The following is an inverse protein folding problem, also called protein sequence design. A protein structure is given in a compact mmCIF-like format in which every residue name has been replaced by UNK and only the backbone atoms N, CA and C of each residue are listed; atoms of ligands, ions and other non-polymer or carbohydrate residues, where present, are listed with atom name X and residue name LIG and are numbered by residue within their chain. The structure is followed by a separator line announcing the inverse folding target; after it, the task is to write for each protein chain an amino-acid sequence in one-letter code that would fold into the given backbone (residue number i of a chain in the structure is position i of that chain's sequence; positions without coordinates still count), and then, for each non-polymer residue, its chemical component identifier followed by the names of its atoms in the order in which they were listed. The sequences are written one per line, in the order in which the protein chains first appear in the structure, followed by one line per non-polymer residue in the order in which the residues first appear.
data_IF_500652831641
#
_entry.id   IF_500652831641
#
_cell.length_a   1.000
_cell.length_b   1.000
_cell.length_c   1.000
_cell.angle_alpha   90.00
_cell.angle_beta   90.00
_cell.angle_gamma   90.00
#
_symmetry.space_group_name_H-M   'P 1'
#
loop_
_entity.id
_entity.type
_entity.pdbx_description
1 polymer ?
#
# COMPACT_ATOMS: atom_id res chain seq x y z
N UNK A 1 80.79 11.31 -21.69
CA UNK A 1 79.92 10.57 -21.24
C UNK A 1 78.78 11.25 -20.43
N UNK A 2 79.13 12.47 -20.29
CA UNK A 2 77.93 13.06 -19.11
C UNK A 2 76.74 13.15 -19.56
N UNK A 3 76.82 13.33 -21.23
CA UNK A 3 75.66 13.62 -22.42
C UNK A 3 74.59 12.51 -22.60
N UNK A 4 75.24 11.50 -22.38
CA UNK A 4 74.75 9.61 -22.39
C UNK A 4 73.95 9.53 -21.10
N UNK A 5 74.08 10.09 -20.29
CA UNK A 5 73.76 9.99 -18.77
C UNK A 5 72.33 10.81 -18.50
N UNK A 6 72.54 11.30 -19.49
CA UNK A 6 71.37 12.88 -19.13
C UNK A 6 70.34 12.20 -19.81
N UNK A 7 70.38 11.39 -20.99
CA UNK A 7 69.08 10.56 -22.23
C UNK A 7 68.82 9.80 -21.52
N UNK A 8 69.66 8.72 -20.94
CA UNK A 8 68.98 7.99 -20.17
C UNK A 8 67.85 8.26 -18.97
N UNK A 9 68.37 9.24 -18.42
CA UNK A 9 67.54 9.64 -17.17
C UNK A 9 66.13 10.38 -17.61
N UNK A 10 66.41 11.20 -18.88
CA UNK A 10 64.72 11.37 -19.48
C UNK A 10 63.90 10.49 -20.21
N UNK A 11 64.83 9.15 -20.59
CA UNK A 11 63.93 8.20 -21.11
C UNK A 11 63.52 7.51 -19.66
N UNK A 12 64.21 7.15 -18.65
CA UNK A 12 63.61 6.40 -17.15
C UNK A 12 62.45 7.45 -16.66
N UNK A 13 62.71 8.76 -16.99
CA UNK A 13 61.40 9.56 -16.69
C UNK A 13 60.29 9.71 -17.55
N UNK A 14 60.55 8.92 -18.95
CA UNK A 14 58.97 9.14 -19.99
C UNK A 14 58.42 7.84 -19.24
N UNK A 15 58.77 6.64 -18.95
CA UNK A 15 58.39 6.01 -18.54
C UNK A 15 57.37 5.81 -17.16
N UNK A 16 58.01 6.89 -16.10
CA UNK A 16 56.83 7.16 -14.87
C UNK A 16 56.39 7.33 -15.21
N UNK A 17 55.82 7.75 -16.63
CA UNK A 17 54.16 8.67 -16.55
C UNK A 17 52.98 7.69 -17.04
N UNK A 18 53.69 6.56 -17.55
CA UNK A 18 52.44 5.49 -18.08
C UNK A 18 51.37 5.20 -16.23
N UNK A 19 51.06 6.71 -15.78
CA UNK A 19 49.48 5.72 -14.66
C UNK A 19 48.66 4.55 -15.08
N UNK A 20 48.49 3.62 -14.45
CA UNK A 20 47.82 2.31 -14.99
C UNK A 20 46.88 3.52 -14.53
N UNK A 21 45.33 4.07 -15.31
CA UNK A 21 44.20 4.19 -14.60
C UNK A 21 43.38 3.09 -14.33
N UNK A 22 44.00 1.80 -14.08
CA UNK A 22 43.01 0.58 -14.38
C UNK A 22 43.21 0.76 -13.03
N UNK A 23 43.85 0.92 -12.18
CA UNK A 23 44.30 1.07 -10.78
C UNK A 23 43.45 1.80 -10.01
N UNK A 24 42.91 2.47 -10.61
CA UNK A 24 41.54 3.36 -9.49
C UNK A 24 40.10 3.04 -10.02
N UNK A 25 40.27 2.01 -10.86
CA UNK A 25 38.65 1.26 -10.86
C UNK A 25 38.45 0.17 -10.04
N UNK A 26 39.20 -0.17 -8.70
CA UNK A 26 38.66 -1.21 -7.87
C UNK A 26 37.08 -1.13 -8.05
N UNK A 27 36.41 -1.93 -8.27
CA UNK A 27 34.95 -1.47 -8.07
C UNK A 27 35.21 -2.65 -6.57
N UNK A 28 34.54 -2.06 -5.59
CA UNK A 28 34.70 -2.68 -4.16
C UNK A 28 33.47 -3.90 -4.47
N UNK A 29 34.49 -4.78 -3.86
CA UNK A 29 34.74 -6.57 -3.89
C UNK A 29 33.21 -6.40 -3.09
N UNK A 30 31.91 -7.30 -3.83
CA UNK A 30 30.69 -7.21 -3.25
C UNK A 30 29.41 -6.52 -3.45
N UNK A 31 29.61 -5.26 -4.03
CA UNK A 31 29.01 -4.26 -4.64
C UNK A 31 28.71 -4.11 -5.99
N UNK A 32 27.71 -5.24 -6.67
CA UNK A 32 27.67 -4.64 -8.23
C UNK A 32 26.86 -3.01 -8.43
N UNK A 33 27.64 -2.64 -9.93
CA UNK A 33 26.58 -1.29 -9.33
C UNK A 33 26.44 -1.60 -11.07
N UNK A 34 24.63 -1.20 -11.04
CA UNK A 34 24.28 -1.93 -12.16
C UNK A 34 24.41 -1.24 -13.31
N UNK A 35 24.64 -1.52 -14.61
CA UNK A 35 24.97 -1.23 -16.08
C UNK A 35 24.12 -1.75 -16.85
N UNK A 36 23.64 -2.79 -16.95
CA UNK A 36 22.40 -3.55 -17.79
C UNK A 36 21.32 -3.34 -17.32
N UNK A 37 20.23 -3.53 -18.57
CA UNK A 37 18.50 -3.75 -17.81
C UNK A 37 18.44 -4.49 -17.04
N UNK A 38 19.36 -6.10 -16.86
CA UNK A 38 18.97 -7.10 -16.29
C UNK A 38 19.61 -6.62 -14.82
N UNK A 39 20.67 -5.82 -14.37
CA UNK A 39 21.28 -5.60 -13.12
C UNK A 39 19.90 -4.94 -12.29
N UNK A 40 19.06 -3.71 -13.43
CA UNK A 40 18.59 -2.68 -13.15
C UNK A 40 17.33 -3.37 -12.73
N UNK A 41 16.71 -4.28 -13.32
CA UNK A 41 15.69 -4.87 -12.90
C UNK A 41 16.13 -5.94 -11.87
N UNK A 42 16.92 -6.45 -11.56
CA UNK A 42 17.38 -7.06 -10.59
C UNK A 42 17.52 -6.25 -9.31
N UNK A 43 17.92 -4.64 -9.12
CA UNK A 43 17.74 -3.98 -8.05
C UNK A 43 16.17 -3.43 -8.12
N UNK A 44 15.28 -3.12 -9.06
CA UNK A 44 14.11 -2.98 -8.58
C UNK A 44 13.65 -4.45 -7.98
N UNK A 45 14.12 -5.66 -8.61
CA UNK A 45 13.26 -6.57 -8.30
C UNK A 45 13.49 -6.89 -6.07
N UNK A 46 14.80 -6.17 -6.13
CA UNK A 46 14.69 -6.05 -4.23
C UNK A 46 14.16 -4.82 -3.84
N UNK A 47 13.44 -3.93 -4.43
CA UNK A 47 12.81 -2.73 -3.94
C UNK A 47 11.20 -3.71 -4.04
N UNK A 48 11.00 -4.53 -5.01
CA UNK A 48 9.38 -5.05 -4.55
C UNK A 48 9.54 -6.18 -3.64
N UNK A 49 11.04 -6.63 -3.17
CA UNK A 49 11.09 -7.65 -1.92
C UNK A 49 11.34 -7.24 -0.61
N UNK A 50 11.74 -5.95 -0.85
CA UNK A 50 11.85 -4.82 0.43
C UNK A 50 10.36 -3.92 1.02
N UNK A 51 9.31 -4.24 -0.07
CA UNK A 51 7.56 -3.72 0.37
C UNK A 51 7.51 -4.30 1.49
N UNK A 52 6.65 -3.71 2.52
CA UNK A 52 6.52 -3.73 3.85
C UNK A 52 5.00 -4.72 3.69
N UNK A 53 4.91 -5.93 4.70
CA UNK A 53 3.44 -6.34 4.67
C UNK A 53 2.92 -5.51 6.15
N UNK A 54 2.24 -4.40 5.83
CA UNK A 54 1.98 -3.36 7.19
C UNK A 54 0.37 -3.63 7.20
N UNK A 55 -0.47 -4.59 6.49
CA UNK A 55 -1.73 -4.46 6.51
C UNK A 55 -2.65 -4.90 7.74
N UNK A 56 -1.81 -5.91 8.55
CA UNK A 56 -2.07 -6.82 9.85
C UNK A 56 -1.89 -5.70 10.67
N UNK A 57 -1.01 -4.77 10.91
CA UNK A 57 -0.97 -3.50 11.89
C UNK A 57 -2.00 -2.93 12.11
N UNK A 58 -2.21 -2.32 10.97
CA UNK A 58 -3.09 -1.34 10.44
C UNK A 58 -4.69 -2.11 10.60
N UNK A 59 -4.61 -3.18 10.32
CA UNK A 59 -6.65 -3.80 10.88
C UNK A 59 -6.42 -4.30 12.54
N UNK A 60 -5.31 -4.59 13.35
CA UNK A 60 -5.17 -4.50 14.91
C UNK A 60 -5.88 -3.47 15.44
N UNK A 61 -5.35 -1.98 14.66
CA UNK A 61 -5.76 -0.74 15.30
C UNK A 61 -7.54 -0.53 15.32
N UNK A 62 -8.15 -1.53 14.46
CA UNK A 62 -9.50 -1.27 13.88
C UNK A 62 -10.74 -1.82 14.50
N UNK A 63 -11.81 -1.46 14.42
CA UNK A 63 -12.88 -2.04 14.94
C UNK A 63 -13.52 -3.42 14.73
N UNK A 64 -12.29 -4.21 13.96
CA UNK A 64 -12.37 -5.51 12.60
C UNK A 64 -12.24 -6.83 13.68
N UNK A 65 -10.99 -6.68 14.67
CA UNK A 65 -10.58 -7.38 15.47
C UNK A 65 -10.93 -7.45 16.98
N UNK A 66 -10.58 -9.22 17.76
CA UNK A 66 -10.63 -8.87 18.91
C UNK A 66 -9.12 -9.79 19.33
N UNK A 67 -8.53 -9.26 20.36
CA UNK A 67 -7.08 -10.23 20.58
C UNK A 67 -7.52 -11.06 21.52
N UNK A 68 -6.71 -12.45 21.49
CA UNK A 68 -6.82 -13.15 22.68
C UNK A 68 -5.88 -13.19 23.54
N UNK A 69 -5.99 -12.68 24.67
CA UNK A 69 -5.30 -11.89 25.44
C UNK A 69 -4.76 -12.99 26.80
N UNK A 70 -4.33 -14.10 26.59
CA UNK A 70 -4.31 -15.18 27.22
C UNK A 70 -3.00 -15.90 26.31
N UNK A 71 -2.78 -15.30 24.78
CA UNK A 71 -1.68 -15.95 23.77
C UNK A 71 -0.21 -15.40 24.11
N UNK A 72 0.69 -15.83 23.67
CA UNK A 72 2.58 -15.61 24.44
C UNK A 72 2.55 -14.73 23.58
N UNK A 73 2.00 -14.49 22.39
CA UNK A 73 2.58 -13.34 21.11
C UNK A 73 1.75 -12.19 21.08
N UNK A 74 1.10 -12.05 21.99
CA UNK A 74 0.56 -10.61 22.67
C UNK A 74 1.33 -9.30 22.48
N UNK A 75 2.31 -9.83 23.48
CA UNK A 75 3.64 -8.56 23.37
C UNK A 75 3.63 -7.99 21.82
N UNK A 76 3.75 -8.52 21.13
CA UNK A 76 3.60 -8.17 19.55
C UNK A 76 2.90 -6.94 19.06
N UNK A 77 1.85 -7.05 19.36
CA UNK A 77 0.39 -6.46 19.33
C UNK A 77 -0.15 -5.71 20.19
N UNK A 78 0.33 -5.98 21.21
CA UNK A 78 -0.90 -5.31 22.34
C UNK A 78 -0.53 -3.94 22.65
N UNK A 79 0.74 -3.27 22.11
CA UNK A 79 0.48 -1.84 22.39
C UNK A 79 0.16 -1.29 20.69
N UNK A 80 0.18 -1.73 19.70
CA UNK A 80 -0.68 -1.57 18.82
C UNK A 80 -2.62 -1.48 18.72
N UNK A 81 -3.01 -2.35 19.39
CA UNK A 81 -4.08 -2.98 19.91
C UNK A 81 -4.68 -1.59 20.80
N UNK A 82 -3.47 -1.38 21.87
CA UNK A 82 -4.40 -0.26 22.62
C UNK A 82 -3.85 1.19 22.17
N UNK A 83 -3.62 0.98 21.33
CA UNK A 83 -2.81 2.65 20.54
C UNK A 83 -1.99 3.49 21.23
N UNK A 84 -0.95 2.25 21.67
CA UNK A 84 0.26 2.95 22.77
C UNK A 84 1.42 3.50 21.60
N UNK A 85 1.52 4.41 21.07
CA UNK A 85 2.41 4.62 20.37
C UNK A 85 3.64 5.14 20.54
N UNK A 86 3.60 6.20 21.96
CA UNK A 86 4.50 6.44 22.55
C UNK A 86 5.13 5.66 23.55
N UNK A 87 6.31 5.82 23.23
CA UNK A 87 7.31 4.53 24.07
C UNK A 87 6.55 3.14 24.21
N UNK A 88 6.17 2.48 22.93
CA UNK A 88 5.85 0.93 23.17
C UNK A 88 7.06 0.19 23.92
N UNK A 89 6.16 -1.32 24.17
CA UNK A 89 7.01 -2.28 24.56
C UNK A 89 8.39 -2.14 23.76
N UNK A 90 9.13 -2.87 23.74
CA UNK A 90 10.22 -3.08 22.80
C UNK A 90 10.20 -4.48 21.92
N UNK A 91 9.04 -5.37 22.29
CA UNK A 91 8.66 -6.41 21.96
C UNK A 91 7.54 -6.02 20.92
N UNK A 92 7.31 -4.79 20.44
CA UNK A 92 5.85 -4.49 19.71
C UNK A 92 6.59 -4.15 18.65
N UNK A 93 5.75 -4.92 17.42
CA UNK A 93 5.72 -5.04 16.04
C UNK A 93 5.90 -2.83 15.42
N UNK A 94 6.71 -2.82 15.10
CA UNK A 94 6.85 -1.42 14.22
C UNK A 94 6.62 -1.50 12.94
N UNK A 95 5.75 -0.40 12.80
CA UNK A 95 5.35 0.28 11.24
C UNK A 95 6.17 0.52 10.97
N UNK A 96 6.13 -0.15 9.24
CA UNK A 96 7.59 0.17 8.74
C UNK A 96 8.26 1.28 8.02
N UNK A 97 8.07 2.55 8.74
CA UNK A 97 9.03 3.53 8.38
C UNK A 97 10.38 3.64 7.57
N UNK A 98 10.80 2.92 8.10
CA UNK A 98 12.71 2.56 7.68
C UNK A 98 12.43 1.62 6.29
N UNK A 99 11.40 0.58 6.10
CA UNK A 99 11.31 -0.41 5.40
C UNK A 99 11.01 0.52 3.86
N UNK A 100 9.61 1.38 4.03
CA UNK A 100 9.50 2.01 2.92
C UNK A 100 10.46 3.09 2.33
N UNK A 101 11.13 3.73 3.40
CA UNK A 101 12.46 4.28 2.84
C UNK A 101 13.69 3.59 1.94
N UNK A 102 13.73 1.93 2.32
CA UNK A 102 14.02 0.83 1.68
C UNK A 102 13.82 1.39 0.09
N UNK A 103 12.68 1.11 0.12
CA UNK A 103 12.08 0.64 -1.07
C UNK A 103 12.38 2.16 -2.27
N UNK A 104 12.01 3.42 -1.33
CA UNK A 104 12.40 4.34 -2.50
C UNK A 104 13.94 4.72 -2.50
N UNK A 105 14.75 4.21 -1.87
CA UNK A 105 16.00 3.76 -2.20
C UNK A 105 16.60 3.42 -3.67
N UNK A 106 15.76 1.93 -3.51
CA UNK A 106 15.83 1.06 -4.80
C UNK A 106 15.05 1.97 -5.86
N UNK A 107 14.11 2.86 -5.79
CA UNK A 107 13.70 3.25 -6.72
C UNK A 107 13.83 4.07 -7.39
N UNK A 108 14.87 4.85 -6.24
CA UNK A 108 15.50 6.34 -6.85
C UNK A 108 16.93 5.81 -7.42
N UNK A 109 17.50 4.30 -7.22
CA UNK A 109 18.57 3.72 -7.89
C UNK A 109 18.03 4.07 -9.51
N UNK A 110 17.21 3.29 -9.84
CA UNK A 110 16.59 3.32 -11.52
C UNK A 110 16.28 4.78 -12.01
N UNK A 111 15.59 5.27 -11.29
CA UNK A 111 15.42 6.77 -11.47
C UNK A 111 16.48 7.74 -11.87
N UNK A 112 17.28 7.72 -11.02
CA UNK A 112 18.49 8.76 -11.38
C UNK A 112 19.58 8.14 -12.48
N UNK A 113 20.01 6.53 -12.20
CA UNK A 113 21.10 5.76 -12.77
C UNK A 113 20.58 5.18 -14.21
N UNK A 114 19.38 4.44 -13.72
CA UNK A 114 18.99 3.45 -15.04
C UNK A 114 18.94 4.77 -16.09
N UNK A 115 17.85 5.67 -15.86
CA UNK A 115 17.55 6.51 -16.81
C UNK A 115 18.60 7.35 -17.46
N UNK A 116 19.87 7.31 -16.97
CA UNK A 116 21.30 7.88 -17.62
C UNK A 116 21.98 6.86 -18.55
N UNK A 117 21.68 5.75 -17.92
CA UNK A 117 22.86 4.31 -18.49
C UNK A 117 22.42 3.49 -19.28
N UNK A 118 21.00 3.24 -19.14
CA UNK A 118 20.29 2.60 -20.32
C UNK A 118 19.80 3.02 -21.46
N UNK A 119 20.01 2.72 -22.47
CA UNK A 119 19.68 3.00 -23.95
C UNK A 119 18.11 2.91 -24.15
N UNK A 120 17.07 3.77 -24.65
CA UNK A 120 15.82 3.88 -24.70
C UNK A 120 15.74 2.72 -25.72
N UNK A 121 14.43 2.16 -24.82
CA UNK A 121 13.84 0.92 -25.24
C UNK A 121 12.38 0.59 -24.14
N UNK A 122 11.35 0.12 -25.03
CA UNK A 122 10.15 -0.47 -24.75
C UNK A 122 10.50 -0.67 -23.19
N UNK A 123 11.67 -2.13 -22.82
CA UNK A 123 11.26 -2.67 -21.78
C UNK A 123 12.57 -1.64 -20.53
N UNK A 124 13.28 -0.80 -21.07
CA UNK A 124 13.73 0.29 -20.17
C UNK A 124 12.17 0.81 -19.62
N UNK A 125 12.10 1.45 -20.69
CA UNK A 125 10.91 2.71 -20.19
C UNK A 125 9.96 1.78 -19.66
N UNK A 126 9.46 0.71 -19.69
CA UNK A 126 8.53 -0.01 -18.64
C UNK A 126 9.29 -0.21 -17.39
N UNK A 127 10.41 -0.48 -17.40
CA UNK A 127 11.23 -0.90 -16.17
C UNK A 127 11.37 0.47 -15.01
N UNK A 128 11.48 1.61 -15.93
CA UNK A 128 11.69 2.99 -15.24
C UNK A 128 10.02 3.38 -14.64
N UNK A 129 9.33 3.00 -15.64
CA UNK A 129 8.17 3.51 -15.64
C UNK A 129 7.54 3.04 -13.56
N UNK A 130 8.04 1.22 -14.02
CA UNK A 130 7.50 0.62 -12.51
C UNK A 130 8.51 1.05 -11.23
N UNK A 131 9.35 1.73 -11.68
CA UNK A 131 10.05 2.40 -9.96
C UNK A 131 9.24 3.59 -9.95
N UNK A 132 8.86 4.37 -10.83
CA UNK A 132 7.97 5.75 -10.60
C UNK A 132 6.78 5.41 -9.82
N UNK A 133 6.24 4.15 -10.30
CA UNK A 133 4.75 3.73 -9.65
C UNK A 133 4.76 3.29 -8.61
N UNK A 134 6.37 2.57 -7.59
CA UNK A 134 6.26 1.79 -6.84
C UNK A 134 7.26 2.94 -5.98
N UNK A 135 7.28 3.71 -6.06
CA UNK A 135 7.79 5.09 -5.07
C UNK A 135 6.75 5.70 -4.77
N UNK A 136 5.50 6.34 -5.78
CA UNK A 136 4.29 6.78 -5.66
C UNK A 136 3.54 6.03 -4.43
N UNK A 137 3.78 4.62 -4.85
CA UNK A 137 3.21 3.92 -3.90
C UNK A 137 3.80 3.91 -2.28
N UNK A 138 5.26 3.79 -1.96
CA UNK A 138 5.51 3.80 -0.88
C UNK A 138 5.50 5.17 -0.13
N UNK A 139 5.50 6.17 -0.82
CA UNK A 139 5.69 7.79 0.06
C UNK A 139 3.83 7.91 -0.03
N UNK A 140 3.03 7.31 -0.63
CA UNK A 140 1.36 6.76 -0.88
C UNK A 140 1.59 6.28 1.25
N UNK A 141 1.38 5.34 1.00
CA UNK A 141 1.84 4.88 2.81
C UNK A 141 2.21 5.46 3.45
N UNK A 142 3.71 5.99 3.68
CA UNK A 142 4.21 6.80 4.40
C UNK A 142 3.38 7.72 4.81
N UNK A 143 2.60 8.20 3.74
CA UNK A 143 2.11 10.14 4.33
C UNK A 143 0.11 9.24 5.14
N UNK A 144 0.21 8.28 4.68
CA UNK A 144 -1.38 7.77 5.14
C UNK A 144 -0.81 7.06 6.40
N UNK A 145 0.10 6.55 6.86
CA UNK A 145 0.26 6.41 7.93
C UNK A 145 0.59 7.32 9.07
N UNK A 146 1.92 7.85 8.52
CA UNK A 146 2.45 9.01 9.55
C UNK A 146 2.31 10.44 9.54
N UNK A 147 1.39 10.84 8.13
CA UNK A 147 1.12 12.08 8.41
C UNK A 147 -0.46 12.28 8.46
N UNK A 148 -1.32 13.59 8.89
CA UNK A 148 -2.59 13.95 9.16
C UNK A 148 -2.97 13.07 7.62
N UNK A 149 -4.73 12.95 7.61
CA UNK A 149 -4.99 12.93 6.51
C UNK A 149 -5.13 13.88 5.50
N UNK A 150 -5.51 13.84 4.24
CA UNK A 150 -5.19 14.87 3.32
C UNK A 150 -6.64 15.81 3.65
N UNK A 151 -6.47 17.13 3.67
CA UNK A 151 -7.19 18.26 4.22
C UNK A 151 -6.62 19.17 3.32
N UNK A 152 -7.35 19.53 2.26
CA UNK A 152 -7.46 20.81 1.14
C UNK A 152 -6.64 22.22 2.01
N UNK A 153 -7.66 21.96 2.76
CA UNK A 153 -7.57 23.46 3.51
C UNK A 153 -6.47 23.71 4.20
N UNK A 154 -5.81 22.14 5.04
CA UNK A 154 -4.92 22.39 6.26
C UNK A 154 -3.07 21.52 5.30
N UNK A 155 -3.35 21.17 4.15
CA UNK A 155 -2.15 20.28 3.72
C UNK A 155 -1.24 21.03 3.38
N UNK A 156 -1.27 21.67 3.05
CA UNK A 156 0.17 23.38 2.49
C UNK A 156 0.67 23.31 4.49
N UNK A 157 0.38 23.14 5.39
CA UNK A 157 0.72 23.72 6.79
C UNK A 157 0.89 22.04 7.06
N UNK A 158 0.12 21.03 7.21
CA UNK A 158 0.00 20.17 8.23
C UNK A 158 1.62 19.41 7.82
N UNK A 159 1.99 18.72 8.72
CA UNK A 159 3.50 17.94 8.84
C UNK A 159 3.09 16.46 8.11
N UNK A 160 3.80 15.86 6.98
CA UNK A 160 4.12 15.14 6.59
C UNK A 160 5.23 14.24 6.95
N UNK A 161 6.21 13.82 5.29
CA UNK A 161 7.08 12.91 6.16
C UNK A 161 8.75 13.80 4.68
N UNK A 162 9.95 13.00 5.62
CA UNK A 162 10.81 13.55 4.80
C UNK A 162 10.79 13.12 3.07
N UNK A 163 10.73 14.10 2.07
CA UNK A 163 11.04 13.89 0.67
C UNK A 163 12.32 13.80 0.07
N UNK A 164 12.72 12.00 0.31
CA UNK A 164 14.10 11.80 -0.43
C UNK A 164 14.04 11.30 -2.32
N UNK A 165 14.38 12.28 -2.92
CA UNK A 165 14.75 11.47 -4.41
C UNK A 165 16.16 11.51 -4.69
N UNK A 166 16.81 11.43 -4.14
CA UNK A 166 18.75 11.63 -4.46
C UNK A 166 18.94 10.60 -3.62
N UNK A 167 19.90 9.57 -4.06
CA UNK A 167 20.71 8.56 -3.41
C UNK A 167 21.58 9.34 -3.09
N UNK A 168 21.95 10.02 -1.55
CA UNK A 168 22.41 10.39 -0.55
C UNK A 168 21.83 9.84 0.91
N UNK A 169 23.12 8.89 1.37
CA UNK A 169 23.07 8.13 2.65
C UNK A 169 23.58 8.92 3.67
N UNK A 170 23.63 10.31 3.92
CA UNK A 170 24.61 10.97 4.37
C UNK A 170 23.78 11.95 4.50
N UNK A 171 22.64 12.58 3.99
CA UNK A 171 21.87 13.98 4.49
C UNK A 171 20.16 13.21 5.43
N UNK A 172 20.32 14.13 6.00
CA UNK A 172 19.28 14.41 6.98
C UNK A 172 18.13 14.68 6.10
N UNK A 173 16.94 14.95 5.86
CA UNK A 173 15.75 15.14 5.73
C UNK A 173 14.92 15.80 6.38
N UNK A 174 14.70 16.91 6.15
CA UNK A 174 13.51 17.55 7.25
C UNK A 174 12.08 17.11 6.48
N UNK A 175 11.26 16.91 7.22
CA UNK A 175 9.70 16.46 7.09
C UNK A 175 9.01 17.92 6.13
N UNK A 176 8.35 17.08 5.14
CA UNK A 176 7.48 18.33 4.41
C UNK A 176 6.33 18.16 4.47
N UNK A 177 5.37 19.04 4.32
CA UNK A 177 4.13 19.14 3.96
C UNK A 177 3.46 17.89 3.65
N UNK A 178 1.93 17.93 3.97
CA UNK A 178 1.31 16.88 3.03
C UNK A 178 1.46 17.03 1.80
N UNK A 179 0.97 18.48 1.65
CA UNK A 179 0.68 18.66 0.28
C UNK A 179 1.97 18.26 -0.82
N UNK A 180 3.17 18.51 -0.36
CA UNK A 180 4.16 18.69 -0.87
C UNK A 180 4.52 16.89 -1.19
N UNK A 181 3.83 16.10 -0.47
CA UNK A 181 4.38 14.41 -0.59
C UNK A 181 3.49 14.02 -1.52
N UNK A 182 1.69 14.32 -0.99
CA UNK A 182 0.53 14.16 -2.49
C UNK A 182 1.52 14.92 -3.82
N UNK A 183 1.81 15.80 -3.81
CA UNK A 183 2.38 16.81 -5.15
C UNK A 183 3.29 15.96 -5.94
N UNK A 184 4.43 15.04 -5.17
CA UNK A 184 5.09 14.09 -5.55
C UNK A 184 4.64 12.87 -5.82
N UNK A 185 3.43 12.34 -5.40
CA UNK A 185 3.30 11.02 -5.49
C UNK A 185 2.71 11.34 -7.07
N UNK A 186 1.82 12.85 -6.96
CA UNK A 186 1.26 12.80 -8.89
C UNK A 186 2.11 12.90 -9.37
N UNK A 187 3.43 13.55 -9.09
CA UNK A 187 4.71 13.94 -10.55
C UNK A 187 4.92 12.32 -10.80
N UNK A 188 5.01 11.66 -9.93
CA UNK A 188 5.64 9.85 -9.98
C UNK A 188 4.33 9.44 -10.46
N UNK A 189 2.95 9.10 -10.33
CA UNK A 189 2.17 8.35 -10.98
C UNK A 189 2.13 8.78 -12.85
N UNK A 190 2.37 10.39 -12.78
CA UNK A 190 1.70 11.34 -14.17
C UNK A 190 3.38 10.55 -14.98
N UNK A 191 4.36 10.27 -14.40
CA UNK A 191 5.95 9.60 -15.00
C UNK A 191 5.55 8.18 -15.35
N UNK A 192 5.19 7.71 -14.71
CA UNK A 192 5.18 6.19 -14.95
C UNK A 192 3.91 6.11 -15.54
N UNK A 193 2.85 6.65 -15.84
CA UNK A 193 1.84 6.98 -17.07
C UNK A 193 2.36 6.73 -18.26
N UNK A 194 2.93 7.43 -18.46
CA UNK A 194 4.10 7.66 -19.69
C UNK A 194 5.20 6.63 -20.26
N UNK A 195 5.58 5.90 -18.65
CA UNK A 195 6.56 5.12 -19.30
C UNK A 195 5.96 3.44 -19.28
N UNK A 196 5.13 3.32 -18.55
CA UNK A 196 4.20 2.08 -18.66
C UNK A 196 3.53 1.72 -20.06
N UNK A 197 4.40 0.58 -20.55
CA UNK A 197 3.17 -0.13 -21.89
C UNK A 197 2.48 -1.08 -21.16
N UNK A 198 2.94 -2.02 -20.23
CA UNK A 198 1.76 -2.88 -20.06
C UNK A 198 0.49 -3.02 -19.75
N UNK A 199 -0.53 -3.15 -19.91
CA UNK A 199 -1.87 -3.00 -19.33
C UNK A 199 -1.87 -3.75 -18.18
N UNK A 200 -2.15 -5.53 -18.23
CA UNK A 200 -1.29 -6.01 -16.92
C UNK A 200 -0.04 -6.69 -17.34
N UNK A 201 0.21 -7.12 -16.13
CA UNK A 201 1.22 -8.33 -15.98
C UNK A 201 0.68 -9.99 -15.94
N UNK A 202 1.28 -10.99 -16.47
CA UNK A 202 1.35 -11.92 -16.33
C UNK A 202 1.27 -12.79 -15.03
N UNK A 203 0.44 -14.20 -14.66
CA UNK A 203 0.80 -14.53 -13.65
C UNK A 203 1.88 -14.48 -13.29
N UNK A 204 2.07 -14.48 -11.61
CA UNK A 204 2.95 -14.50 -10.87
C UNK A 204 4.17 -13.32 -11.09
N UNK A 205 3.75 -12.75 -12.10
CA UNK A 205 4.60 -11.29 -12.02
C UNK A 205 3.67 -10.23 -11.49
N UNK A 206 2.30 -10.08 -11.06
CA UNK A 206 1.16 -9.68 -10.65
C UNK A 206 2.05 -8.59 -9.65
N UNK A 207 2.75 -8.62 -8.98
CA UNK A 207 3.85 -7.63 -7.67
C UNK A 207 4.31 -6.56 -8.39
N UNK A 208 4.54 -6.48 -9.57
CA UNK A 208 5.15 -5.73 -10.90
C UNK A 208 4.07 -4.80 -10.87
N UNK A 209 4.42 -3.55 -11.20
CA UNK A 209 3.10 -2.27 -12.03
C UNK A 209 3.34 -2.44 -13.16
N UNK A 210 2.02 -2.20 -13.74
CA UNK A 210 0.67 -2.21 -15.21
C UNK A 210 0.37 -1.48 -15.30
N UNK A 211 -0.42 -0.94 -16.15
CA UNK A 211 -1.28 0.71 -16.72
C UNK A 211 -2.37 0.28 -15.30
N UNK A 212 -2.50 -1.07 -15.51
CA UNK A 212 -3.84 -1.18 -14.19
C UNK A 212 -3.99 -1.24 -12.98
N UNK A 213 -2.51 -1.83 -12.86
CA UNK A 213 -2.04 -0.93 -11.08
C UNK A 213 -1.71 0.37 -11.12
N UNK A 214 -1.49 0.95 -11.80
CA UNK A 214 -1.20 1.86 -11.85
C UNK A 214 -2.23 3.29 -11.81
N UNK A 215 -3.29 3.04 -12.61
CA UNK A 215 -4.78 3.60 -12.27
C UNK A 215 -5.23 2.86 -11.17
N UNK A 216 -5.29 1.49 -10.03
CA UNK A 216 -5.74 1.50 -9.56
C UNK A 216 -5.27 2.36 -8.12
N UNK A 217 -3.78 2.40 -7.72
CA UNK A 217 -3.66 3.52 -7.25
C UNK A 217 -4.02 4.79 -7.02
N UNK A 218 -3.76 5.18 -8.50
CA UNK A 218 -4.48 6.60 -8.88
C UNK A 218 -5.41 6.80 -7.98
N UNK A 219 -6.44 6.05 -8.51
CA UNK A 219 -7.50 6.07 -8.29
C UNK A 219 -7.99 5.85 -6.59
N UNK A 220 -7.22 5.25 -5.61
CA UNK A 220 -6.89 5.55 -4.21
C UNK A 220 -6.29 7.09 -3.50
N UNK A 221 -5.53 7.17 -4.32
CA UNK A 221 -4.74 8.45 -4.06
C UNK A 221 -5.78 9.63 -4.06
N UNK A 222 -6.30 10.01 -5.35
CA UNK A 222 -7.50 10.68 -5.58
C UNK A 222 -8.59 10.74 -4.44
N UNK A 223 -9.04 9.68 -4.16
CA UNK A 223 -10.42 9.22 -3.17
C UNK A 223 -9.66 10.11 -1.97
N UNK A 224 -8.47 9.58 -1.62
CA UNK A 224 -8.17 9.94 -0.57
C UNK A 224 -7.75 11.34 -0.15
N UNK A 225 -7.60 12.05 -1.39
CA UNK A 225 -7.57 13.65 -1.69
C UNK A 225 -8.78 14.37 -1.92
N UNK A 226 -9.10 13.34 -2.09
CA UNK A 226 -11.13 13.64 -1.94
C UNK A 226 -11.21 14.86 -3.48
N UNK A 227 -10.40 14.70 -4.57
CA UNK A 227 -10.66 14.59 -6.02
C UNK A 227 -11.94 13.62 -6.68
N UNK A 228 -12.64 13.69 -6.50
CA UNK A 228 -14.26 12.60 -6.43
C UNK A 228 -13.56 12.19 -8.07
N UNK A 229 -13.87 13.47 -9.19
CA UNK A 229 -13.64 13.39 -10.31
C UNK A 229 -12.85 12.56 -10.98
N UNK A 230 -11.66 12.83 -10.55
CA UNK A 230 -9.88 12.16 -11.26
C UNK A 230 -9.99 10.58 -10.52
N UNK A 231 -10.69 10.48 -9.27
CA UNK A 231 -10.31 9.04 -8.39
C UNK A 231 -11.51 8.20 -9.55
N UNK A 232 -12.68 8.64 -10.06
CA UNK A 232 -13.80 8.06 -10.85
C UNK A 232 -13.41 7.32 -12.33
N UNK A 233 -12.88 8.70 -12.72
CA UNK A 233 -11.85 8.64 -14.21
C UNK A 233 -10.42 7.29 -13.91
N UNK A 234 -9.85 7.60 -13.04
CA UNK A 234 -8.86 6.22 -12.82
C UNK A 234 -9.24 4.78 -13.05
N UNK A 235 -10.75 4.88 -11.91
CA UNK A 235 -11.20 3.81 -11.56
C UNK A 235 -11.63 3.48 -12.79
N UNK A 236 -12.28 4.20 -13.77
CA UNK A 236 -12.97 3.60 -14.94
C UNK A 236 -11.75 3.06 -16.24
N UNK A 237 -10.44 3.98 -15.94
CA UNK A 237 -9.22 3.66 -17.05
C UNK A 237 -9.66 1.93 -16.43
N UNK A 238 -8.52 1.39 -15.23
CA UNK A 238 -8.48 0.48 -14.63
C UNK A 238 -9.61 -0.55 -14.63
N UNK A 239 -10.86 -0.24 -14.53
CA UNK A 239 -12.01 -1.18 -14.97
C UNK A 239 -11.91 -1.49 -16.63
N UNK A 240 -11.57 -0.59 -17.51
CA UNK A 240 -11.43 -0.77 -19.50
C UNK A 240 -10.74 -2.03 -19.27
N UNK A 241 -9.40 -2.34 -18.74
CA UNK A 241 -8.66 -2.91 -18.79
C UNK A 241 -8.82 -4.64 -17.82
N UNK A 242 -9.11 -4.32 -16.66
CA UNK A 242 -9.75 -5.61 -16.04
C UNK A 242 -10.77 -5.11 -14.81
N UNK A 243 -12.14 -5.69 -15.44
CA UNK A 243 -13.31 -5.76 -14.54
C UNK A 243 -13.77 -6.62 -14.19
N UNK A 244 -13.11 -7.92 -14.02
CA UNK A 244 -13.87 -9.13 -13.75
C UNK A 244 -13.97 -9.30 -11.99
N UNK A 245 -15.18 -9.83 -11.78
CA UNK A 245 -15.94 -10.08 -10.44
C UNK A 245 -15.88 -11.56 -10.16
N UNK A 246 -15.67 -12.53 -9.28
CA UNK A 246 -15.54 -13.65 -8.57
C UNK A 246 -17.33 -13.58 -8.96
N UNK A 247 -18.12 -14.34 -9.22
CA UNK A 247 -19.67 -14.57 -8.82
C UNK A 247 -19.37 -15.77 -7.53
N UNK A 248 -19.40 -15.63 -6.20
CA UNK A 248 -19.47 -16.55 -4.81
C UNK A 248 -20.72 -17.27 -5.53
N UNK A 249 -21.86 -17.29 -5.98
CA UNK A 249 -22.40 -18.45 -6.40
C UNK A 249 -22.24 -19.51 -7.20
N UNK A 250 -21.18 -19.09 -8.06
CA UNK A 250 -20.88 -19.79 -8.66
C UNK A 250 -19.40 -20.61 -8.46
N UNK A 251 -18.09 -19.62 -8.04
CA UNK A 251 -16.95 -19.86 -7.56
C UNK A 251 -16.89 -19.37 -6.40
N UNK A 252 -17.15 -20.03 -5.19
CA UNK A 252 -16.94 -19.77 -3.92
C UNK A 252 -15.75 -19.66 -3.12
N UNK A 253 -14.84 -19.20 -3.37
CA UNK A 253 -12.75 -18.55 -3.20
C UNK A 253 -12.89 -17.33 -3.27
N UNK A 254 -11.79 -17.50 -1.70
CA UNK A 254 -11.50 -16.00 -1.53
C UNK A 254 -10.80 -15.13 -2.85
N UNK A 255 -11.19 -13.89 -2.88
CA UNK A 255 -10.50 -12.87 -3.98
C UNK A 255 -9.18 -12.28 -4.08
N UNK A 256 -8.74 -13.16 -2.56
CA UNK A 256 -7.85 -12.00 -2.27
C UNK A 256 -6.19 -13.12 -2.55
N UNK A 257 -6.46 -14.13 -3.35
CA UNK A 257 -5.68 -14.97 -4.03
C UNK A 257 -4.61 -13.91 -4.71
N UNK A 258 -3.47 -14.16 -5.17
CA UNK A 258 -2.42 -13.40 -6.28
C UNK A 258 -2.96 -13.72 -7.74
N UNK A 259 -3.66 -15.14 -7.92
CA UNK A 259 -3.81 -15.59 -9.00
C UNK A 259 -5.10 -15.91 -9.85
N UNK A 260 -6.11 -14.88 -8.32
CA UNK A 260 -7.78 -14.53 -8.55
C UNK A 260 -7.73 -13.48 -10.10
N UNK A 261 -8.67 -13.71 -10.57
CA UNK A 261 -9.40 -12.90 -11.57
C UNK A 261 -9.45 -11.34 -11.26
N UNK A 262 -9.64 -11.50 -10.00
CA UNK A 262 -9.74 -10.20 -9.52
C UNK A 262 -8.83 -8.85 -9.41
N UNK A 263 -7.13 -10.12 -9.12
CA UNK A 263 -6.33 -9.78 -8.86
C UNK A 263 -5.52 -8.92 -9.72
N UNK A 264 -5.02 -7.29 -9.41
CA UNK A 264 -4.70 -6.23 -9.96
C UNK A 264 -3.17 -6.09 -9.95
N UNK A 265 -2.38 -6.12 -8.28
CA UNK A 265 -1.48 -6.31 -8.17
C UNK A 265 -1.15 -7.42 -6.41
N UNK A 266 -0.51 -7.87 -6.59
CA UNK A 266 0.34 -9.01 -5.93
C UNK A 266 1.45 -8.58 -4.71
N UNK A 267 1.26 -7.72 -4.65
CA UNK A 267 2.77 -7.38 -3.70
C UNK A 267 2.89 -7.63 -2.42
N UNK A 268 1.71 -6.88 -1.65
CA UNK A 268 1.82 -6.93 -0.22
C UNK A 268 1.09 -8.67 0.49
N UNK A 269 1.07 -9.30 1.53
CA UNK A 269 0.15 -10.05 2.15
C UNK A 269 -0.63 -9.03 3.19
N UNK A 270 -2.25 -9.45 3.13
CA UNK A 270 -3.11 -8.66 3.81
C UNK A 270 -3.29 -8.92 5.12
N UNK A 271 -2.87 -10.37 5.51
CA UNK A 271 -3.21 -10.52 7.15
C UNK A 271 -2.25 -11.57 7.44
N UNK A 272 -1.22 -11.90 8.82
CA UNK A 272 0.13 -12.45 8.64
C UNK A 272 -0.90 -13.34 9.51
N UNK A 273 0.38 -14.51 9.28
CA UNK A 273 0.34 -15.83 10.45
C UNK A 273 0.32 -15.46 11.71
N UNK A 274 1.29 -14.76 12.07
CA UNK A 274 1.52 -14.25 13.91
C UNK A 274 -0.16 -13.79 14.37
N UNK A 275 -0.72 -12.88 13.66
CA UNK A 275 -1.74 -12.37 14.01
C UNK A 275 -2.65 -13.11 14.46
N UNK A 276 -2.84 -13.84 13.33
CA UNK A 276 -4.06 -14.85 12.92
C UNK A 276 -4.34 -15.66 14.22
N UNK A 277 -3.12 -16.09 14.72
CA UNK A 277 -3.25 -17.60 16.04
C UNK A 277 -4.01 -16.80 16.90
N UNK A 278 -3.51 -15.62 17.45
CA UNK A 278 -4.29 -14.65 18.49
C UNK A 278 -5.46 -13.76 18.78
N UNK A 279 -6.37 -14.01 17.25
CA UNK A 279 -7.27 -12.78 17.11
C UNK A 279 -8.25 -13.34 16.45
N UNK A 280 -9.39 -12.96 16.72
CA UNK A 280 -10.46 -13.28 16.28
C UNK A 280 -11.35 -11.86 15.18
N UNK A 281 -12.61 -12.69 14.69
CA UNK A 281 -13.32 -11.22 14.13
C UNK A 281 -14.39 -10.77 15.43
N UNK A 282 -14.54 -9.47 15.15
CA UNK A 282 -15.08 -9.06 16.51
C UNK A 282 -16.34 -8.94 16.02
N UNK A 283 -17.19 -8.62 17.09
CA UNK A 283 -18.75 -8.48 17.16
C UNK A 283 -19.17 -7.43 16.10
N UNK A 284 -18.54 -6.35 16.00
CA UNK A 284 -18.77 -5.08 15.03
C UNK A 284 -18.83 -6.06 13.72
N UNK A 285 -17.63 -6.17 13.11
CA UNK A 285 -17.23 -6.80 12.11
C UNK A 285 -18.15 -8.11 11.52
N UNK A 286 -18.33 -8.63 12.75
CA UNK A 286 -19.89 -10.22 12.35
C UNK A 286 -20.94 -9.64 12.23
N UNK A 287 -21.48 -8.40 12.80
CA UNK A 287 -22.74 -7.86 12.74
C UNK A 287 -22.72 -6.66 11.55
N UNK A 288 -21.57 -6.75 10.51
CA UNK A 288 -21.84 -6.35 9.79
C UNK A 288 -22.60 -7.16 8.08
N UNK A 289 -22.27 -8.78 8.99
CA UNK A 289 -23.00 -9.65 7.44
C UNK A 289 -24.36 -10.31 7.87
N UNK A 290 -25.05 -10.44 6.92
CA UNK A 290 -26.23 -11.18 6.72
C UNK A 290 -25.61 -12.52 6.85
N UNK A 291 -25.52 -13.56 7.72
CA UNK A 291 -24.86 -14.70 7.86
C UNK A 291 -25.84 -15.67 6.97
N UNK A 292 -26.62 -15.64 6.76
CA UNK A 292 -27.21 -16.70 5.59
C UNK A 292 -27.56 -16.29 4.45
N UNK A 293 -27.39 -14.90 3.82
CA UNK A 293 -27.34 -14.79 1.66
C UNK A 293 -26.17 -13.85 1.96
N UNK A 294 -24.83 -14.02 3.07
CA UNK A 294 -23.70 -13.04 2.96
C UNK A 294 -22.70 -14.20 2.45
N UNK A 295 -22.51 -14.33 0.71
CA UNK A 295 -21.74 -15.56 0.49
C UNK A 295 -20.31 -15.83 1.20
N UNK A 296 -20.27 -14.14 1.79
CA UNK A 296 -18.55 -13.87 1.74
C UNK A 296 -18.12 -14.33 3.42
N UNK A 297 -19.64 -14.80 4.42
CA UNK A 297 -19.14 -14.59 5.59
C UNK A 297 -18.78 -16.47 5.90
N UNK A 298 -18.82 -17.46 5.04
CA UNK A 298 -18.27 -18.67 5.12
C UNK A 298 -16.99 -18.88 4.44
N UNK A 299 -16.82 -17.61 3.81
CA UNK A 299 -15.45 -18.14 2.98
C UNK A 299 -14.28 -17.59 4.11
N UNK A 300 -14.51 -16.11 4.93
CA UNK A 300 -14.12 -15.35 5.38
C UNK A 300 -13.73 -15.87 6.98
N UNK A 301 -14.73 -16.35 7.59
CA UNK A 301 -14.52 -16.94 9.02
C UNK A 301 -15.17 -18.48 9.30
N UNK A 302 -14.80 -19.06 10.35
CA UNK A 302 -15.18 -19.83 10.95
C UNK A 302 -15.65 -19.93 12.48
N UNK A 303 -16.57 -20.51 12.51
CA UNK A 303 -16.31 -21.04 14.30
C UNK A 303 -15.92 -21.50 14.79
N UNK A 304 -15.28 -20.86 15.94
CA UNK A 304 -13.84 -21.26 16.53
C UNK A 304 -14.52 -21.03 18.57
N UNK A 305 -15.25 -22.27 18.47
CA UNK A 305 -15.84 -22.13 19.77
C UNK A 305 -16.82 -20.87 20.49
N UNK A 306 -16.76 -19.58 21.31
CA UNK A 306 -17.48 -19.09 21.20
C UNK A 306 -17.34 -17.53 20.39
N UNK A 307 -16.32 -17.65 19.61
CA UNK A 307 -15.80 -16.43 18.51
C UNK A 307 -15.51 -16.97 17.22
N UNK A 308 -15.18 -16.51 16.05
CA UNK A 308 -14.88 -16.56 14.85
C UNK A 308 -13.38 -16.56 14.40
N UNK A 309 -12.87 -17.16 14.33
CA UNK A 309 -11.19 -17.30 13.84
C UNK A 309 -11.50 -17.00 11.87
N UNK A 310 -10.55 -16.21 11.57
CA UNK A 310 -10.45 -15.33 9.96
C UNK A 310 -9.52 -16.68 9.81
N UNK A 311 -10.15 -16.80 7.99
CA UNK A 311 -10.04 -17.33 6.99
C UNK A 311 -9.06 -16.86 6.08
N UNK A 312 -8.91 -15.67 6.04
CA UNK A 312 -8.30 -14.59 4.70
C UNK A 312 -6.82 -14.82 5.34
N UNK A 313 -6.21 -14.50 4.70
CA UNK A 313 -4.67 -14.21 4.41
C UNK A 313 -3.65 -15.69 5.24
N UNK A 314 -2.94 -15.46 5.65
CA UNK A 314 -2.02 -15.95 6.40
C UNK A 314 -1.05 -16.87 5.45
N UNK A 315 -1.41 -16.94 4.36
CA UNK A 315 -0.08 -17.97 3.45
C UNK A 315 0.40 -16.73 2.20
N UNK A 316 1.32 -17.58 1.80
CA UNK A 316 1.58 -16.95 0.34
C UNK A 316 1.02 -16.28 -0.46
N UNK A 317 0.17 -17.25 -0.70
CA UNK A 317 -0.91 -17.69 -2.17
C UNK A 317 -2.15 -16.09 -2.06
N UNK A 318 -1.92 -15.49 -0.49
CA UNK A 318 -3.12 -14.47 -0.12
C UNK A 318 -2.10 -13.16 -0.12
N UNK A 319 -1.96 -12.86 -1.70
CA UNK A 319 -1.07 -11.68 -1.47
C UNK A 319 -2.25 -10.20 -2.85
N UNK A 320 -2.10 -9.65 -2.27
CA UNK A 320 -3.08 -8.56 -2.54
C UNK A 320 -2.98 -6.92 -2.21
N UNK A 321 -2.34 -6.73 -2.89
CA UNK A 321 -2.23 -4.53 -2.84
C UNK A 321 -3.26 -3.82 -3.38
N UNK A 322 -4.10 -4.39 -4.90
CA UNK A 322 -5.16 -3.84 -5.36
C UNK A 322 -5.78 -5.02 -5.94
N UNK A 323 -7.22 -5.35 -6.09
CA UNK A 323 -8.22 -5.56 -6.77
C UNK A 323 -9.57 -4.63 -7.06
N UNK A 324 -10.46 -5.25 -8.16
CA UNK A 324 -11.11 -5.02 -8.94
C UNK A 324 -12.34 -4.46 -8.57
N UNK A 325 -13.10 -5.41 -7.31
CA UNK A 325 -13.59 -4.74 -6.39
C UNK A 325 -13.92 -3.74 -5.57
N UNK A 326 -12.49 -3.09 -5.36
CA UNK A 326 -12.27 -1.74 -5.03
C UNK A 326 -12.17 -0.58 -5.66
N UNK A 327 -12.03 -0.94 -6.77
CA UNK A 327 -12.53 -0.04 -8.20
C UNK A 327 -14.13 -0.03 -8.28
N UNK A 328 -14.48 -0.93 -7.90
CA UNK A 328 -16.46 -1.48 -8.00
C UNK A 328 -16.96 -0.16 -6.76
N UNK A 329 -16.36 0.01 -5.81
CA UNK A 329 -16.69 0.67 -4.63
C UNK A 329 -16.36 1.57 -4.40
N UNK A 330 -14.74 2.32 -4.84
CA UNK A 330 -14.30 3.51 -5.19
C UNK A 330 -15.54 4.31 -6.10
N UNK A 331 -16.00 3.32 -7.10
CA UNK A 331 -16.42 4.26 -8.42
C UNK A 331 -17.90 4.59 -7.20
N UNK A 332 -18.82 3.63 -7.24
CA UNK A 332 -20.13 3.82 -6.56
C UNK A 332 -19.69 5.07 -5.54
N UNK A 333 -18.91 5.03 -4.52
CA UNK A 333 -18.93 6.20 -3.64
C UNK A 333 -18.58 7.46 -4.47
N UNK A 334 -17.50 7.74 -5.39
CA UNK A 334 -17.06 9.01 -6.01
C UNK A 334 -18.61 9.26 -6.63
N UNK A 335 -19.03 8.19 -7.59
CA UNK A 335 -20.29 8.66 -8.38
C UNK A 335 -22.00 9.46 -7.45
N UNK A 336 -21.88 9.22 -5.63
CA UNK A 336 -22.29 9.51 -4.54
C UNK A 336 -22.41 11.15 -4.72
N UNK A 337 -20.81 11.36 -4.44
CA UNK A 337 -19.90 12.56 -4.41
C UNK A 337 -19.96 13.36 -4.98
N UNK A 338 -20.08 13.09 -6.63
CA UNK A 338 -20.57 13.67 -7.60
C UNK A 338 -22.06 13.98 -7.77
N UNK A 339 -22.92 13.65 -7.07
CA UNK A 339 -24.45 13.96 -7.58
C UNK A 339 -24.92 12.86 -8.40
N UNK A 340 -24.47 11.62 -8.87
CA UNK A 340 -24.69 10.99 -9.58
C UNK A 340 -25.75 9.43 -8.60
N UNK A 341 -26.39 9.58 -8.14
CA UNK A 341 -27.29 8.82 -7.21
C UNK A 341 -27.67 7.33 -8.23
N UNK A 342 -28.10 7.71 -9.53
CA UNK A 342 -28.64 6.30 -10.30
C UNK A 342 -27.30 5.72 -10.36
N UNK A 343 -25.97 6.60 -11.03
CA UNK A 343 -24.89 5.88 -11.53
C UNK A 343 -24.17 4.60 -9.84
N UNK A 344 -24.29 5.35 -8.99
CA UNK A 344 -23.73 4.86 -7.77
C UNK A 344 -24.51 3.62 -7.56
N UNK A 345 -26.00 3.48 -7.62
CA UNK A 345 -27.10 2.48 -7.31
C UNK A 345 -26.59 1.32 -8.64
N UNK A 346 -26.44 1.37 -9.07
CA UNK A 346 -26.01 0.77 -10.88
C UNK A 346 -24.54 -0.23 -11.02
N UNK A 347 -23.73 0.79 -9.65
CA UNK A 347 -22.25 0.52 -9.76
C UNK A 347 -22.23 -0.93 -8.32
N UNK A 348 -22.97 -0.18 -7.58
CA UNK A 348 -23.14 -1.29 -6.05
C UNK A 348 -23.75 -2.45 -6.26
N UNK A 349 -25.08 -2.29 -7.15
CA UNK A 349 -25.73 -3.32 -7.23
C UNK A 349 -25.17 -4.52 -8.29
N UNK A 350 -24.37 -4.42 -9.21
CA UNK A 350 -23.20 -4.47 -10.30
C UNK A 350 -22.40 -5.64 -9.45
N UNK A 351 -21.89 -4.83 -8.83
CA UNK A 351 -20.95 -5.40 -7.55
C UNK A 351 -21.55 -6.66 -6.52
N UNK A 352 -22.45 -6.46 -5.84
CA UNK A 352 -23.14 -6.85 -4.65
C UNK A 352 -23.98 -8.27 -5.41
N UNK A 353 -24.37 -8.13 -6.82
CA UNK A 353 -25.06 -9.49 -6.88
C UNK A 353 -24.07 -10.62 -7.26
N UNK A 354 -22.77 -10.44 -7.51
CA UNK A 354 -21.14 -11.22 -7.11
C UNK A 354 -21.12 -11.71 -5.88
N UNK A 355 -21.65 -11.21 -4.67
CA UNK A 355 -21.51 -11.66 -3.24
C UNK A 355 -22.33 -11.80 -2.34
N UNK A 356 -23.42 -11.74 -3.13
CA UNK A 356 -25.01 -12.60 -2.09
C UNK A 356 -25.76 -13.40 -2.75
N UNK A 357 -26.76 -14.24 -1.93
CA UNK A 357 -27.52 -15.48 -2.37
C UNK A 357 -28.08 -14.51 -3.46
N UNK A 358 -29.24 -15.69 -4.97
CA UNK A 358 -30.01 -14.95 -5.05
C UNK A 358 -31.44 -14.35 -4.57
N UNK A 359 -31.58 -14.82 -3.15
CA UNK A 359 -33.03 -13.91 -2.82
C UNK A 359 -32.02 -12.63 -1.93
N UNK A 360 -30.97 -13.09 -1.16
CA UNK A 360 -30.42 -11.42 -0.33
C UNK A 360 -30.35 -10.71 -1.39
N UNK A 361 -29.52 -10.81 -2.69
CA UNK A 361 -29.75 -9.50 -3.54
C UNK A 361 -30.83 -9.22 -4.28
N UNK A 362 -32.25 -9.62 -4.14
CA UNK A 362 -33.16 -9.23 -4.41
C UNK A 362 -33.78 -8.20 -3.43
N UNK A 363 -33.25 -9.07 -1.84
CA UNK A 363 -33.53 -7.95 -0.76
C UNK A 363 -32.86 -6.72 -1.01
N UNK A 364 -31.77 -6.59 -0.88
CA UNK A 364 -30.94 -5.81 -1.32
C UNK A 364 -30.94 -4.67 -1.87
N UNK A 365 -31.57 -5.14 -3.34
CA UNK A 365 -32.05 -4.36 -4.72
C UNK A 365 -32.71 -3.58 -4.25
N UNK A 366 -33.95 -4.33 -3.20
CA UNK A 366 -35.10 -3.14 -3.16
C UNK A 366 -34.67 -2.12 -2.37
N UNK A 367 -34.04 -2.26 -1.04
CA UNK A 367 -33.42 -1.62 -0.29
C UNK A 367 -32.86 -0.14 -0.63
N UNK A 368 -31.82 -0.61 -1.44
CA UNK A 368 -30.47 0.41 -2.16
C UNK A 368 -31.62 0.99 -3.21
N UNK A 369 -32.74 0.61 -4.13
CA UNK A 369 -33.42 1.38 -4.83
C UNK A 369 -34.31 2.39 -4.15
N UNK A 370 -34.61 2.22 -2.98
CA UNK A 370 -35.13 3.20 -1.77
C UNK A 370 -34.37 3.97 -0.99
N UNK A 371 -32.91 3.99 -1.37
CA UNK A 371 -31.86 4.89 -0.82
C UNK A 371 -31.93 6.32 -1.07
N UNK A 372 -31.89 6.97 0.13
CA UNK A 372 -31.42 7.99 -0.52
C UNK A 372 -29.78 8.55 -0.77
N UNK A 373 -29.22 9.49 -1.08
CA UNK A 373 -27.45 9.74 -1.35
C UNK A 373 -26.75 9.56 0.56
N UNK A 374 -26.87 9.38 1.55
CA UNK A 374 -26.69 9.38 2.29
C UNK A 374 -27.07 7.68 3.37
N UNK A 375 -27.84 7.25 3.05
CA UNK A 375 -28.42 6.56 3.42
C UNK A 375 -27.28 4.81 2.44
N UNK A 376 -27.36 5.49 1.07
CA UNK A 376 -26.52 4.59 -0.13
C UNK A 376 -25.00 5.08 0.53
N UNK A 377 -24.67 6.13 1.18
CA UNK A 377 -22.98 6.46 1.25
C UNK A 377 -22.76 5.30 2.33
N UNK A 378 -23.43 5.62 3.58
CA UNK A 378 -23.16 4.64 4.56
C UNK A 378 -23.56 2.74 4.20
N UNK A 379 -24.24 2.80 3.31
CA UNK A 379 -24.20 1.22 2.98
C UNK A 379 -23.12 1.24 1.75
N UNK A 380 -22.22 2.01 1.09
CA UNK A 380 -21.23 1.82 0.29
C UNK A 380 -20.10 0.90 1.34
N UNK A 381 -19.45 2.28 2.42
CA UNK A 381 -18.81 2.08 3.42
C UNK A 381 -18.52 1.00 4.22
N UNK A 382 -20.21 0.48 4.93
CA UNK A 382 -20.29 -0.71 5.39
C UNK A 382 -19.95 -1.74 4.76
N UNK A 383 -20.13 -1.80 3.18
CA UNK A 383 -19.78 -3.14 1.97
C UNK A 383 -18.17 -2.87 1.53
N UNK A 384 -17.88 -1.77 1.78
CA UNK A 384 -16.15 -1.81 1.98
C UNK A 384 -15.95 -2.66 3.25
N UNK A 385 -16.42 -2.92 4.50
CA UNK A 385 -15.80 -2.64 5.26
C UNK A 385 -15.86 -4.84 5.45
N UNK A 386 -16.99 -4.86 4.79
CA UNK A 386 -17.79 -6.48 4.47
C UNK A 386 -16.65 -7.17 2.97
N UNK A 387 -16.82 -6.72 2.49
CA UNK A 387 -15.57 -6.64 0.95
C UNK A 387 -13.99 -6.70 1.60
N UNK A 388 -13.59 -5.82 2.42
CA UNK A 388 -12.14 -5.74 2.70
C UNK A 388 -11.69 -5.87 3.92
N UNK A 389 -12.93 -7.10 4.45
CA UNK A 389 -12.60 -7.18 6.36
C UNK A 389 -11.15 -8.17 6.21
N UNK A 390 -10.50 -7.22 7.14
CA UNK A 390 -8.67 -7.76 7.56
C UNK A 390 -7.69 -7.84 6.64
N UNK A 391 -8.30 -6.64 5.34
CA UNK A 391 -7.06 -6.53 4.28
C UNK A 391 -6.69 -5.14 4.07
N UNK A 392 -6.16 -4.70 5.85
CA UNK A 392 -6.10 -3.05 5.82
C UNK A 392 -6.51 -1.89 5.64
N UNK A 393 -7.75 -2.03 5.00
CA UNK A 393 -8.02 -0.77 4.54
C UNK A 393 -9.25 -0.27 5.60
N UNK A 394 -10.09 -1.17 6.33
CA UNK A 394 -10.45 -0.64 7.25
C UNK A 394 -9.71 1.15 7.99
N UNK A 395 -8.85 0.84 8.39
CA UNK A 395 -8.31 2.23 9.70
C UNK A 395 -8.34 3.14 8.65
N UNK A 396 -8.11 2.97 7.21
CA UNK A 396 -7.75 4.37 6.19
C UNK A 396 -9.53 4.59 5.75
N UNK A 397 -10.16 3.87 6.06
CA UNK A 397 -11.38 4.28 5.32
C UNK A 397 -12.16 4.87 6.83
N UNK A 398 -11.64 4.74 7.74
CA UNK A 398 -12.20 5.44 9.02
C UNK A 398 -11.37 6.76 9.05
N UNK A 399 -9.70 6.89 8.84
CA UNK A 399 -9.63 7.86 9.03
C UNK A 399 -9.57 9.11 8.19
N UNK A 400 -10.31 8.67 6.73
CA UNK A 400 -10.48 9.53 6.01
C UNK A 400 -11.91 9.47 5.83
N UNK A 401 -12.58 8.84 6.74
CA UNK A 401 -14.12 9.75 6.73
C UNK A 401 -14.54 9.74 8.21
N UNK A 402 -15.14 9.36 9.13
CA UNK A 402 -15.93 9.26 10.56
C UNK A 402 -15.26 9.45 10.94
N UNK A 403 -13.84 9.09 11.43
CA UNK A 403 -12.33 9.32 12.73
C UNK A 403 -13.33 8.81 13.67
N UNK A 404 -14.54 7.29 13.97
CA UNK A 404 -14.93 6.95 14.94
C UNK A 404 -14.46 6.50 16.00
N UNK A 405 -15.23 6.56 17.09
CA UNK A 405 -14.78 6.12 18.82
C UNK A 405 -14.54 4.29 18.32
N UNK A 406 -13.77 3.81 18.84
CA UNK A 406 -13.00 2.64 18.77
C UNK A 406 -12.64 2.25 20.35
N UNK A 407 -13.15 1.13 20.44
CA UNK A 407 -13.14 0.39 22.09
C UNK A 407 -12.57 -1.05 22.23
N UNK A 408 -11.04 -0.72 22.31
CA UNK A 408 -10.94 -2.50 22.48
C UNK A 408 -10.97 -2.81 24.30
N UNK A 409 -10.93 -3.54 24.21
CA UNK A 409 -11.33 -4.52 25.46
C UNK A 409 -9.89 -5.42 25.28
N UNK A 410 -9.03 -5.65 27.03
CA UNK A 410 -7.85 -6.22 27.15
C UNK A 410 -7.69 -6.70 28.00
N UNK A 411 -7.49 -7.72 28.68
CA UNK A 411 -7.13 -8.65 29.72
C UNK A 411 -7.93 -7.66 31.26
N UNK A 412 -9.92 -7.73 30.57
CA UNK A 412 -11.11 -6.62 31.11
C UNK A 412 -10.65 -5.25 31.46
N UNK A 413 -9.74 -4.57 30.92
CA UNK A 413 -9.48 -3.49 30.40
C UNK A 413 -9.54 -2.61 29.68
N UNK A 414 -10.87 -1.33 29.09
CA UNK A 414 -11.30 -1.41 28.01
C UNK A 414 -9.94 0.38 27.81
N UNK A 415 -9.86 0.16 26.46
CA UNK A 415 -8.82 1.57 25.89
C UNK A 415 -9.43 1.91 24.62
N UNK A 416 -9.92 3.18 24.60
CA UNK A 416 -9.91 3.91 23.77
C UNK A 416 -9.77 4.95 23.13
N UNK A 417 -10.05 4.99 21.61
CA UNK A 417 -9.42 5.27 20.39
C UNK A 417 -10.68 6.62 20.16
N UNK A 418 -10.74 8.37 20.84
CA UNK A 418 -11.85 8.68 20.73
C UNK A 418 -11.97 9.36 19.39
N UNK A 419 -13.49 9.68 18.91
CA UNK A 419 -13.38 10.34 17.79
C UNK A 419 -12.52 11.78 17.34
N UNK A 420 -12.27 11.70 16.25
CA UNK A 420 -11.28 12.59 15.85
C UNK A 420 -9.99 12.64 16.87
N UNK A 421 -8.99 11.31 17.41
CA UNK A 421 -7.94 11.13 18.12
C UNK A 421 -7.07 11.39 17.23
N UNK A 422 -6.03 12.32 17.71
CA UNK A 422 -4.58 12.46 17.09
C UNK A 422 -4.27 11.41 17.02
N UNK A 423 -4.02 10.17 17.42
CA UNK A 423 -3.72 8.55 16.87
C UNK A 423 -4.04 8.31 15.81
N UNK A 424 -5.43 8.66 15.53
CA UNK A 424 -5.57 8.21 14.11
C UNK A 424 -4.58 8.84 12.77
N UNK A 425 -3.23 9.40 13.06
CA UNK A 425 -1.77 9.27 12.98
C UNK A 425 -1.21 8.16 13.67
N UNK A 426 -0.31 7.95 13.46
CA UNK A 426 0.59 6.85 13.66
C UNK A 426 2.21 7.68 13.80
N UNK A 427 2.60 7.44 15.23
CA UNK A 427 3.38 7.93 15.72
C UNK A 427 4.81 7.66 14.69
N UNK A 428 5.81 8.42 13.77
CA UNK A 428 6.71 8.70 13.60
C UNK A 428 7.58 7.40 14.71
N UNK A 429 7.87 6.29 14.73
CA UNK A 429 9.14 5.51 15.91
C UNK A 429 10.02 6.11 16.01
N UNK A 430 10.32 5.84 17.35
CA UNK A 430 11.34 6.54 18.57
C UNK A 430 12.59 6.69 18.03
N UNK A 431 13.07 5.53 17.27
CA UNK A 431 15.03 5.20 16.82
C UNK A 431 14.81 5.91 15.64
N UNK A 432 13.65 6.44 14.87
CA UNK A 432 14.13 7.18 12.96
C UNK A 432 14.05 8.73 14.09
N UNK A 433 13.15 9.06 14.94
CA UNK A 433 13.04 10.05 15.59
C UNK A 433 14.45 11.00 16.13
N UNK A 434 15.43 9.81 16.70
CA UNK A 434 16.39 9.87 17.24
C UNK A 434 17.95 9.91 16.40
N UNK A 435 18.06 9.66 15.52
CA UNK A 435 18.64 9.23 13.55
C UNK A 435 18.17 10.43 13.15
N UNK A 436 17.51 11.48 13.40
CA UNK A 436 17.09 12.81 12.77
C UNK A 436 16.03 13.15 13.35
N UNK A 437 17.13 14.61 14.11
CA UNK A 437 16.37 15.51 14.69
C UNK A 437 15.60 16.60 13.68
N UNK A 438 15.26 16.31 12.19
CA UNK A 438 14.76 17.38 11.77
C UNK A 438 12.98 16.89 11.38
N UNK A 439 12.72 15.85 12.19
CA UNK A 439 11.34 15.68 11.95
C UNK A 439 10.89 16.13 12.71
#
# INVERSE_FOLDING_TARGET
MKKFSIYILFFVAAIAVTSCDDYLDIQPVGKVIPESLEDFRGVLTSGYAAYPDHKSLTAVRTDELVMDDDENEIPVYKDIYTWKDVNPDRLTATFPYQNLYTVIFYTNVLINEGSKKLNESDERNQLIGEAYALRAMAYFDLINLFGKPYNAATAGTDKGVPLALKIDLEQSYPSQTVETIYSQIISDTNEAEKLLSLNSQSKGLNYRFSKVALYSLESRIYLYMQQWQKSQDAANKALAINSALIDLKATPVLATKYDSKESILALEVNYDNGLKLISFASDDLLAAYNRTTDLRFPLYFSADESNFSIRKGANDDQKCSFRTSELYLTKAETSLKLNKLADAKTTVLGFIKNRYTAAGYTQLESNINAMNAVDLTNFILEERQREFAVEGQRWFDLRRTSQKQIVHTFKGQNYTLMQNDPRYTIAIPANVRLNNPNL
#
